data_IF_899747061647
#
_entry.id   IF_899747061647
#
_cell.length_a   1.000
_cell.length_b   1.000
_cell.length_c   1.000
_cell.angle_alpha   90.00
_cell.angle_beta   90.00
_cell.angle_gamma   90.00
#
_symmetry.space_group_name_H-M   'P 1'
#
loop_
_entity.id
_entity.type
_entity.pdbx_description
1 polymer ?
#
# COMPACT_ATOMS: atom_id res chain seq x y z
N UNK A 1 11.34 14.76 14.50
CA UNK A 1 12.54 13.96 14.58
C UNK A 1 13.33 14.78 13.25
N UNK A 2 13.00 16.09 13.20
CA UNK A 2 13.72 17.19 12.43
C UNK A 2 14.66 16.98 12.43
N UNK A 3 15.48 17.01 10.91
CA UNK A 3 16.94 16.59 11.31
C UNK A 3 18.02 15.87 11.33
N UNK A 4 17.34 14.72 11.75
CA UNK A 4 18.26 13.36 11.70
C UNK A 4 18.39 12.67 10.23
N UNK A 5 18.89 12.22 10.07
CA UNK A 5 19.45 11.47 8.85
C UNK A 5 18.39 10.27 8.73
N UNK A 6 17.94 9.84 7.78
CA UNK A 6 17.20 8.13 8.35
C UNK A 6 17.97 7.58 7.60
N UNK A 7 19.49 7.72 7.46
CA UNK A 7 20.03 6.29 7.44
C UNK A 7 20.62 5.63 8.76
N UNK A 8 20.34 6.91 10.16
CA UNK A 8 21.13 6.55 11.17
C UNK A 8 19.77 6.08 12.00
N UNK A 9 18.20 5.99 11.69
CA UNK A 9 17.33 5.24 11.93
C UNK A 9 16.95 3.98 11.83
N UNK A 10 16.87 3.30 12.79
CA UNK A 10 16.29 1.58 12.44
C UNK A 10 14.90 1.57 13.65
N UNK A 11 13.82 2.01 12.60
CA UNK A 11 12.28 1.57 13.25
C UNK A 11 11.09 1.89 12.15
N UNK A 12 10.30 2.13 13.04
CA UNK A 12 9.14 2.27 12.64
C UNK A 12 8.62 3.82 12.60
N UNK A 13 8.24 4.36 11.31
CA UNK A 13 8.55 5.81 10.90
C UNK A 13 7.18 6.02 10.45
N UNK A 14 6.38 7.33 11.46
CA UNK A 14 5.74 7.88 10.50
C UNK A 14 6.09 9.05 9.88
N UNK A 15 5.85 8.96 8.17
CA UNK A 15 6.38 10.20 7.39
C UNK A 15 5.55 10.77 6.58
N UNK A 16 6.11 12.00 5.99
CA UNK A 16 4.87 12.41 4.56
C UNK A 16 6.11 12.03 3.54
N UNK A 17 5.32 11.79 2.65
CA UNK A 17 5.59 10.91 1.55
C UNK A 17 5.14 11.84 0.10
N UNK A 18 6.24 12.20 -0.93
CA UNK A 18 5.80 13.03 -1.93
C UNK A 18 6.46 12.29 -2.80
N UNK A 19 5.58 11.11 -3.74
CA UNK A 19 6.21 10.28 -4.97
C UNK A 19 6.89 11.45 -6.14
N UNK A 20 7.50 10.77 -6.91
CA UNK A 20 8.19 11.52 -8.35
C UNK A 20 7.17 11.17 -9.17
N UNK A 21 6.73 12.83 -9.58
CA UNK A 21 6.02 12.82 -10.83
C UNK A 21 6.14 11.49 -11.91
N UNK A 22 6.90 10.72 -12.57
CA UNK A 22 7.23 9.66 -13.54
C UNK A 22 6.97 8.33 -12.97
N UNK A 23 6.59 7.54 -11.84
CA UNK A 23 6.65 6.68 -11.38
C UNK A 23 5.81 6.00 -11.99
N UNK A 24 5.96 4.70 -12.44
CA UNK A 24 4.99 3.78 -12.85
C UNK A 24 4.35 2.88 -11.90
N UNK A 25 5.73 2.44 -10.98
CA UNK A 25 5.61 1.46 -10.26
C UNK A 25 5.67 2.33 -8.91
N UNK A 26 4.35 2.44 -8.35
CA UNK A 26 4.48 3.21 -6.99
C UNK A 26 4.91 2.29 -6.02
N UNK A 27 5.95 2.31 -5.16
CA UNK A 27 6.42 1.67 -3.53
C UNK A 27 5.52 1.34 -2.52
N UNK A 28 5.08 2.57 -1.91
CA UNK A 28 4.41 2.25 -1.00
C UNK A 28 2.83 1.72 -1.07
N UNK A 29 2.14 0.94 0.05
CA UNK A 29 0.83 0.44 -0.50
C UNK A 29 0.42 1.61 1.28
N UNK A 30 -0.99 1.69 0.73
CA UNK A 30 -1.95 2.48 1.13
C UNK A 30 -2.80 1.81 1.41
N UNK A 31 -4.39 1.97 2.53
CA UNK A 31 -4.94 1.37 2.54
C UNK A 31 -6.50 2.88 2.63
N UNK A 32 -7.00 2.95 1.16
CA UNK A 32 -8.04 4.10 0.92
C UNK A 32 -8.87 3.57 2.56
N UNK A 33 -9.51 4.79 2.19
CA UNK A 33 -11.28 4.91 3.23
C UNK A 33 -12.17 3.49 3.51
N UNK A 34 -12.29 3.09 2.39
CA UNK A 34 -12.77 1.58 1.85
C UNK A 34 -12.02 0.62 3.00
N UNK A 35 -10.93 0.43 3.25
CA UNK A 35 -9.81 -0.14 3.65
C UNK A 35 -9.41 -1.29 2.01
N UNK A 36 -9.22 -0.24 0.65
CA UNK A 36 -8.66 -1.01 0.04
C UNK A 36 -7.14 -0.86 -0.48
N UNK A 37 -6.31 -2.29 -0.02
CA UNK A 37 -4.69 -1.61 -0.81
C UNK A 37 -4.95 -1.19 -1.76
N UNK A 38 -4.00 -0.31 -1.67
CA UNK A 38 -4.12 0.79 -2.80
C UNK A 38 -1.94 1.09 -2.87
N UNK A 39 -1.59 1.30 -3.78
CA UNK A 39 0.00 1.71 -4.17
C UNK A 39 0.00 3.24 -5.27
N UNK A 40 -0.52 4.31 -4.50
CA UNK A 40 -0.94 5.38 -5.01
C UNK A 40 0.33 6.16 -5.44
N UNK A 41 0.11 7.51 -6.36
CA UNK A 41 0.93 8.63 -6.37
C UNK A 41 0.73 9.84 -5.43
N UNK A 42 1.34 10.69 -5.55
CA UNK A 42 0.70 12.05 -5.04
C UNK A 42 1.39 11.97 -3.81
N UNK A 43 0.85 12.75 -2.96
CA UNK A 43 0.92 13.02 -1.53
C UNK A 43 0.52 12.66 -0.53
N UNK A 44 1.28 11.87 0.59
CA UNK A 44 0.52 11.13 1.68
C UNK A 44 1.33 11.13 3.08
N UNK A 45 0.71 10.67 4.31
CA UNK A 45 0.99 10.65 5.19
C UNK A 45 1.11 9.36 5.47
N UNK A 46 2.01 8.19 5.43
CA UNK A 46 1.81 6.62 6.05
C UNK A 46 3.31 6.47 7.01
N UNK A 47 2.94 5.22 7.85
CA UNK A 47 3.88 4.76 8.69
C UNK A 47 4.37 3.05 7.93
N UNK A 48 5.84 4.05 8.15
CA UNK A 48 6.50 2.66 7.50
C UNK A 48 7.68 1.84 8.15
N UNK A 49 8.56 0.97 7.84
CA UNK A 49 9.77 0.67 8.06
C UNK A 49 10.88 1.60 7.86
N UNK A 50 12.03 1.93 8.29
CA UNK A 50 12.97 3.01 8.28
C UNK A 50 13.84 2.26 6.74
N UNK A 51 13.92 1.41 6.34
CA UNK A 51 14.27 0.80 5.56
C UNK A 51 14.06 1.25 4.45
N UNK A 52 12.36 0.80 4.09
CA UNK A 52 11.34 0.83 3.53
C UNK A 52 11.41 2.15 3.09
N UNK A 53 11.66 3.58 3.84
CA UNK A 53 11.82 4.46 3.37
C UNK A 53 13.37 4.95 2.80
N UNK A 54 14.55 4.59 3.18
CA UNK A 54 15.30 4.55 2.86
C UNK A 54 15.62 3.95 1.30
N UNK A 55 15.28 2.70 1.20
CA UNK A 55 14.65 1.93 -0.15
C UNK A 55 14.32 3.33 -1.20
N UNK A 56 13.01 3.73 -0.99
CA UNK A 56 12.32 4.78 -1.60
C UNK A 56 12.97 6.28 -1.64
N UNK A 57 13.90 6.28 -1.09
CA UNK A 57 14.60 7.42 -1.68
C UNK A 57 15.65 7.00 -2.37
N UNK A 58 15.94 5.95 -2.60
CA UNK A 58 16.44 5.33 -3.77
C UNK A 58 15.69 5.75 -5.43
N UNK A 59 14.35 5.51 -5.57
CA UNK A 59 13.76 5.71 -5.83
C UNK A 59 13.30 7.14 -5.81
N UNK A 60 13.69 8.02 -6.05
CA UNK A 60 13.75 9.19 -6.40
C UNK A 60 12.14 9.37 -5.25
N UNK A 61 11.90 9.06 -4.08
CA UNK A 61 10.78 9.44 -3.34
C UNK A 61 11.26 10.67 -2.33
N UNK A 62 10.48 11.92 -2.25
CA UNK A 62 11.05 12.77 -1.18
C UNK A 62 10.24 12.57 0.37
N UNK A 63 10.95 12.35 1.30
CA UNK A 63 10.05 11.65 2.29
C UNK A 63 10.63 12.52 3.52
N UNK A 64 10.00 13.32 4.12
CA UNK A 64 9.98 13.91 5.55
C UNK A 64 9.63 12.92 6.53
N UNK A 65 10.08 13.44 7.58
CA UNK A 65 10.14 12.28 9.12
C UNK A 65 9.12 13.22 9.86
N UNK A 66 7.97 12.67 10.49
CA UNK A 66 7.59 13.32 11.92
C UNK A 66 7.88 12.73 12.75
N UNK A 67 7.34 11.47 13.02
CA UNK A 67 7.70 10.91 14.47
C UNK A 67 7.75 9.09 13.78
N UNK A 68 8.45 8.53 14.99
CA UNK A 68 8.56 7.23 15.31
C UNK A 68 9.27 6.57 16.31
N UNK A 69 8.89 4.86 16.40
CA UNK A 69 9.77 4.34 17.19
C UNK A 69 11.23 4.13 16.64
N UNK A 70 12.47 4.10 17.52
CA UNK A 70 13.62 3.06 16.78
C UNK A 70 13.63 2.21 18.02
N UNK A 71 14.56 0.69 17.08
CA UNK A 71 15.31 -0.12 18.03
C UNK A 71 16.73 -0.17 17.71
N UNK A 72 17.05 -1.15 18.30
CA UNK A 72 18.38 -1.56 18.00
C UNK A 72 18.83 -2.43 17.55
N UNK A 73 19.28 -2.85 16.67
CA UNK A 73 19.95 -4.24 15.87
C UNK A 73 20.20 -5.16 16.84
N UNK A 74 19.52 -5.66 16.25
CA UNK A 74 20.32 -7.37 17.00
C UNK A 74 20.24 -8.57 16.02
N UNK A 75 21.38 -9.18 16.09
CA UNK A 75 21.31 -10.50 15.46
C UNK A 75 19.90 -11.06 15.95
N UNK A 76 19.68 -11.91 14.76
CA UNK A 76 18.74 -12.94 14.98
C UNK A 76 18.10 -13.77 15.37
N UNK A 77 18.05 -13.88 16.53
CA UNK A 77 17.51 -15.01 17.77
C UNK A 77 17.07 -16.53 17.48
N UNK A 78 16.63 -16.31 15.63
CA UNK A 78 16.12 -16.86 15.09
C UNK A 78 16.94 -17.80 14.30
N UNK A 79 18.69 -17.43 14.06
CA UNK A 79 19.34 -17.97 12.72
C UNK A 79 19.38 -19.65 13.33
N UNK A 80 19.72 -19.93 14.86
CA UNK A 80 20.14 -21.43 14.47
C UNK A 80 18.75 -22.07 14.39
N UNK A 81 17.49 -21.72 15.02
CA UNK A 81 16.37 -22.60 14.92
C UNK A 81 15.66 -22.81 12.99
N UNK A 82 16.00 -21.58 12.54
CA UNK A 82 15.66 -21.70 11.01
C UNK A 82 16.69 -22.46 10.20
N UNK A 83 18.10 -22.02 10.68
CA UNK A 83 19.20 -23.16 10.07
C UNK A 83 18.71 -24.39 10.07
N UNK A 84 18.20 -25.06 11.46
CA UNK A 84 18.43 -26.41 11.84
C UNK A 84 16.98 -27.11 11.27
N UNK A 85 15.97 -26.43 11.09
CA UNK A 85 14.34 -27.12 10.53
C UNK A 85 15.15 -26.87 8.97
N UNK A 86 15.37 -25.85 8.54
CA UNK A 86 15.66 -25.71 6.93
C UNK A 86 16.69 -27.28 6.67
N UNK A 87 17.64 -27.35 7.22
CA UNK A 87 18.59 -28.33 6.94
C UNK A 87 17.72 -29.77 7.36
N UNK A 88 16.66 -29.92 8.11
CA UNK A 88 16.10 -30.86 8.07
C UNK A 88 15.19 -31.03 6.73
N UNK A 89 14.55 -30.27 6.86
CA UNK A 89 13.66 -30.10 5.22
C UNK A 89 14.40 -30.59 4.40
N UNK A 90 15.95 -30.09 3.97
CA UNK A 90 16.13 -30.36 3.02
C UNK A 90 16.83 -31.82 2.90
N UNK A 91 17.13 -32.69 3.67
CA UNK A 91 16.96 -34.33 4.42
C UNK A 91 16.14 -34.83 3.88
N UNK A 92 14.59 -34.42 4.82
CA UNK A 92 13.61 -35.01 4.00
C UNK A 92 12.94 -34.83 2.47
N UNK A 93 13.14 -33.73 1.74
CA UNK A 93 13.42 -33.57 0.28
C UNK A 93 14.24 -34.37 -0.62
N UNK A 94 15.44 -34.88 0.35
CA UNK A 94 16.24 -36.02 -0.32
C UNK A 94 16.04 -37.36 -0.38
N UNK A 95 15.40 -37.84 0.82
CA UNK A 95 14.66 -38.71 0.97
C UNK A 95 13.26 -39.12 0.12
N UNK A 96 12.62 -37.97 -0.48
CA UNK A 96 11.06 -38.03 -0.65
C UNK A 96 10.29 -38.35 0.12
N UNK A 97 10.53 -37.94 1.66
CA UNK A 97 9.55 -37.01 2.54
C UNK A 97 8.82 -36.10 2.22
N UNK A 98 7.87 -36.42 1.19
CA UNK A 98 6.88 -35.46 1.29
C UNK A 98 6.33 -34.62 2.37
N UNK A 99 5.98 -35.86 3.33
CA UNK A 99 4.73 -35.23 4.43
C UNK A 99 5.98 -34.21 5.33
N UNK A 100 7.00 -34.72 6.06
CA UNK A 100 7.96 -33.99 6.72
C UNK A 100 8.63 -32.74 6.18
N UNK A 101 8.81 -32.98 4.68
CA UNK A 101 9.37 -31.83 3.54
C UNK A 101 8.35 -30.35 3.89
N UNK A 102 6.70 -30.97 3.61
CA UNK A 102 5.66 -29.84 3.85
C UNK A 102 5.35 -29.48 5.68
N UNK A 103 5.96 -30.57 6.38
CA UNK A 103 5.83 -29.82 7.97
C UNK A 103 6.70 -28.88 8.23
N UNK A 104 8.19 -29.12 7.75
CA UNK A 104 8.96 -28.50 8.42
C UNK A 104 9.07 -27.22 7.62
N UNK A 105 8.20 -26.96 6.44
CA UNK A 105 7.65 -26.11 5.61
C UNK A 105 6.78 -24.99 6.40
N UNK A 106 5.64 -25.72 6.68
CA UNK A 106 4.65 -24.97 7.83
C UNK A 106 5.03 -24.43 8.97
N UNK A 107 6.41 -24.94 9.79
CA UNK A 107 6.69 -24.90 11.09
C UNK A 107 7.61 -23.62 10.75
N UNK A 108 8.54 -23.54 9.82
CA UNK A 108 9.30 -22.17 9.49
C UNK A 108 8.47 -21.08 9.07
N UNK A 109 7.55 -21.49 7.62
CA UNK A 109 6.05 -20.05 7.54
C UNK A 109 5.44 -19.72 8.83
N UNK A 110 5.50 -20.67 9.92
CA UNK A 110 4.65 -20.66 11.36
C UNK A 110 5.06 -19.84 12.50
N UNK A 111 6.44 -19.74 12.32
CA UNK A 111 7.29 -19.06 13.24
C UNK A 111 7.34 -17.29 13.32
N UNK A 112 7.23 -16.66 12.44
CA UNK A 112 7.14 -15.26 12.12
C UNK A 112 5.58 -15.01 12.12
N UNK A 113 4.04 -15.66 11.57
CA UNK A 113 3.09 -15.40 11.83
C UNK A 113 3.11 -15.29 13.45
N UNK A 114 3.35 -16.37 14.04
CA UNK A 114 3.59 -16.06 15.83
C UNK A 114 3.58 -15.02 16.48
N UNK A 115 4.33 -14.27 15.58
CA UNK A 115 4.92 -12.75 16.23
C UNK A 115 3.98 -11.73 15.51
N UNK A 116 3.08 -11.47 14.47
CA UNK A 116 2.13 -10.99 14.31
C UNK A 116 0.99 -11.22 14.33
N UNK A 117 0.74 -12.44 15.61
CA UNK A 117 -0.49 -12.76 15.89
C UNK A 117 -1.30 -11.50 16.95
N UNK A 118 -2.69 -11.00 16.52
CA UNK A 118 -3.27 -9.89 17.32
C UNK A 118 -3.25 -10.48 18.19
N UNK A 119 -2.83 -9.89 19.55
CA UNK A 119 -2.76 -10.13 21.52
C UNK A 119 -4.37 -9.59 21.24
N UNK A 120 -5.18 -9.41 20.93
CA UNK A 120 -6.36 -9.46 21.25
C UNK A 120 -6.97 -10.54 20.14
N UNK A 121 -7.37 -11.96 20.90
CA UNK A 121 -7.41 -13.00 20.45
C UNK A 121 -9.10 -12.69 20.52
N UNK A 122 -10.08 -12.68 19.40
CA UNK A 122 -11.64 -12.96 19.25
C UNK A 122 -11.88 -14.17 20.22
N UNK A 123 -12.89 -14.13 21.27
CA UNK A 123 -13.26 -15.30 21.34
C UNK A 123 -14.79 -15.28 20.68
N UNK A 124 -15.33 -15.97 19.71
CA UNK A 124 -16.38 -16.50 19.35
C UNK A 124 -17.25 -17.27 20.11
N UNK A 125 -18.49 -16.46 20.96
CA UNK A 125 -19.44 -17.51 21.58
C UNK A 125 -20.40 -17.60 20.36
N UNK A 126 -20.83 -18.67 20.32
CA UNK A 126 -22.28 -18.68 19.34
C UNK A 126 -23.53 -19.02 20.41
N UNK A 127 -23.86 -18.13 20.62
CA UNK A 127 -25.35 -18.04 21.95
C UNK A 127 -26.51 -17.27 21.41
N UNK A 128 -27.40 -17.56 22.13
CA UNK A 128 -28.99 -17.24 21.74
C UNK A 128 -28.91 -15.67 21.85
N UNK A 129 -30.67 -15.01 21.52
CA UNK A 129 -30.32 -13.92 21.88
C UNK A 129 -30.16 -12.97 22.79
N UNK A 130 -30.86 -13.78 24.08
CA UNK A 130 -30.94 -13.17 25.27
C UNK A 130 -29.12 -13.16 25.61
N UNK A 131 -28.66 -13.96 25.56
CA UNK A 131 -27.03 -13.47 25.86
C UNK A 131 -25.90 -12.67 25.11
N UNK A 132 -26.83 -12.37 23.71
CA UNK A 132 -26.11 -11.66 23.28
C UNK A 132 -26.67 -10.13 23.47
N UNK A 133 -27.86 -9.92 23.87
CA UNK A 133 -28.18 -8.87 24.53
C UNK A 133 -27.28 -8.56 25.83
N UNK A 134 -27.26 -9.35 26.70
CA UNK A 134 -26.28 -9.45 27.77
C UNK A 134 -24.98 -9.20 27.61
N UNK A 135 -24.67 -9.28 26.63
CA UNK A 135 -22.46 -9.11 25.92
C UNK A 135 -22.51 -7.87 25.44
N UNK A 136 -23.74 -7.72 24.34
CA UNK A 136 -23.81 -5.76 23.93
C UNK A 136 -23.24 -4.92 25.16
N UNK A 137 -24.29 -5.24 26.41
CA UNK A 137 -24.73 -4.15 27.37
C UNK A 137 -23.23 -4.22 28.31
N UNK A 138 -22.36 -5.65 28.27
CA UNK A 138 -21.18 -5.24 29.03
C UNK A 138 -19.77 -4.90 28.93
N UNK A 139 -19.20 -5.79 27.57
CA UNK A 139 -18.87 -5.37 26.83
C UNK A 139 -18.32 -5.02 25.63
N UNK A 140 -17.28 -4.26 25.06
CA UNK A 140 -16.59 -3.80 23.62
C UNK A 140 -16.94 -5.07 22.58
N UNK A 141 -18.16 -5.05 22.32
CA UNK A 141 -18.07 -6.30 20.99
C UNK A 141 -17.44 -5.24 20.06
N UNK A 142 -16.94 -5.96 19.60
CA UNK A 142 -16.03 -5.62 18.22
C UNK A 142 -16.97 -6.13 16.88
N UNK A 143 -17.75 -6.86 17.21
CA UNK A 143 -19.18 -6.98 15.70
C UNK A 143 -19.78 -7.90 16.47
N UNK A 144 -21.03 -7.79 15.90
CA UNK A 144 -21.90 -8.75 15.96
C UNK A 144 -22.87 -8.98 15.00
N UNK A 145 -22.87 -10.06 14.00
CA UNK A 145 -23.87 -9.98 12.40
C UNK A 145 -24.10 -11.22 11.88
N UNK A 146 -24.92 -11.30 11.44
CA UNK A 146 -25.67 -12.30 10.84
C UNK A 146 -24.88 -12.87 9.94
N UNK A 147 -24.88 -14.66 9.77
CA UNK A 147 -23.96 -14.93 9.56
C UNK A 147 -23.53 -15.15 7.42
N UNK A 148 -23.85 -14.14 7.04
CA UNK A 148 -23.24 -13.96 5.63
C UNK A 148 -23.08 -12.48 4.73
N UNK A 149 -22.46 -12.87 3.98
CA UNK A 149 -21.55 -11.98 2.62
C UNK A 149 -20.01 -10.78 2.93
N UNK A 150 -19.22 -11.28 3.75
CA UNK A 150 -18.01 -10.35 3.94
C UNK A 150 -16.50 -11.03 4.65
N UNK A 151 -16.30 -12.55 4.47
CA UNK A 151 -14.74 -12.74 4.95
C UNK A 151 -13.94 -13.00 3.58
N UNK A 152 -12.90 -12.62 3.73
CA UNK A 152 -11.95 -12.94 2.47
C UNK A 152 -10.24 -12.90 3.05
N UNK A 153 -9.36 -14.04 3.02
CA UNK A 153 -7.97 -14.66 3.60
C UNK A 153 -7.60 -14.24 1.95
N UNK A 154 -6.13 -13.19 2.44
CA UNK A 154 -5.21 -13.05 1.63
C UNK A 154 -3.80 -13.68 1.37
N UNK A 155 -3.45 -14.25 0.33
CA UNK A 155 -2.11 -14.70 0.30
C UNK A 155 -1.31 -13.61 -1.01
N UNK A 156 0.24 -13.86 -0.85
CA UNK A 156 0.89 -13.07 -1.51
C UNK A 156 2.01 -13.87 -2.31
N UNK A 157 2.42 -14.12 -3.00
CA UNK A 157 2.90 -15.79 -3.62
C UNK A 157 3.41 -15.71 -4.62
N UNK A 158 4.15 -14.71 -5.36
CA UNK A 158 4.66 -14.66 -6.77
C UNK A 158 5.03 -13.68 -7.34
N UNK A 159 6.17 -13.28 -8.20
CA UNK A 159 6.00 -12.36 -9.30
C UNK A 159 6.60 -12.81 -10.86
N UNK A 160 6.31 -12.19 -11.39
CA UNK A 160 6.47 -12.63 -13.00
C UNK A 160 7.09 -11.91 -13.67
N UNK A 161 8.42 -11.61 -14.39
CA UNK A 161 9.32 -10.76 -14.67
C UNK A 161 9.12 -10.80 -16.60
N UNK A 162 9.44 -9.90 -17.38
CA UNK A 162 9.42 -9.76 -18.55
C UNK A 162 11.06 -9.85 -18.77
N UNK A 163 12.20 -9.75 -17.78
CA UNK A 163 13.64 -10.30 -17.87
C UNK A 163 13.54 -11.32 -17.24
N UNK A 164 14.94 -12.27 -17.24
CA UNK A 164 15.33 -12.84 -16.28
C UNK A 164 16.12 -12.52 -15.64
N UNK A 165 15.73 -12.76 -13.76
CA UNK A 165 16.54 -12.11 -12.58
C UNK A 165 18.32 -12.29 -13.02
N UNK A 166 18.91 -12.05 -12.61
CA UNK A 166 20.61 -12.44 -12.20
C UNK A 166 21.07 -13.59 -11.34
N UNK A 167 21.40 -14.48 -11.95
CA UNK A 167 21.44 -15.65 -11.89
C UNK A 167 22.02 -16.23 -10.15
N UNK A 168 23.09 -15.06 -9.87
CA UNK A 168 23.11 -15.06 -8.37
C UNK A 168 21.81 -14.96 -7.66
N UNK A 169 20.97 -14.64 -7.77
CA UNK A 169 19.20 -14.49 -7.07
C UNK A 169 18.57 -15.63 -6.69
N UNK A 170 18.96 -16.93 -7.86
CA UNK A 170 17.59 -17.29 -8.33
C UNK A 170 18.28 -18.44 -7.37
N UNK A 171 17.17 -19.71 -6.51
CA UNK A 171 17.92 -21.26 -6.57
C UNK A 171 16.46 -21.59 -5.84
N UNK A 172 16.49 -23.05 -6.22
CA UNK A 172 15.33 -23.55 -5.29
C UNK A 172 15.76 -24.53 -4.08
N UNK A 173 17.35 -24.34 -4.04
CA UNK A 173 17.76 -25.17 -2.97
C UNK A 173 18.93 -24.19 -1.78
N UNK A 174 18.73 -22.64 -1.96
CA UNK A 174 19.47 -21.81 -1.45
C UNK A 174 18.59 -21.28 0.03
N UNK A 175 18.13 -21.07 1.41
CA UNK A 175 17.36 -20.02 1.75
C UNK A 175 17.72 -18.57 1.74
N UNK A 176 16.35 -18.28 1.65
CA UNK A 176 16.53 -16.16 1.13
C UNK A 176 16.26 -16.14 -0.29
N UNK A 177 16.93 -16.93 -1.30
CA UNK A 177 17.01 -16.88 -2.91
C UNK A 177 15.39 -16.96 -3.26
N UNK A 178 15.21 -16.12 -4.76
CA UNK A 178 14.10 -16.82 -5.30
C UNK A 178 14.09 -18.21 -6.24
N UNK A 179 13.35 -18.25 -6.13
CA UNK A 179 12.83 -19.96 -6.75
C UNK A 179 12.32 -19.48 -8.41
N UNK A 180 12.89 -20.03 -9.51
CA UNK A 180 12.11 -20.06 -10.86
C UNK A 180 10.99 -21.11 -10.64
N UNK A 181 10.00 -20.86 -10.88
CA UNK A 181 8.93 -21.43 -11.23
C UNK A 181 8.42 -22.13 -12.83
N UNK A 182 8.37 -20.75 -13.71
CA UNK A 182 7.54 -21.25 -14.86
C UNK A 182 8.89 -20.62 -15.86
N UNK A 183 9.23 -20.62 -16.99
CA UNK A 183 9.14 -20.11 -18.10
C UNK A 183 7.96 -19.52 -18.92
N UNK A 184 7.91 -18.53 -19.00
CA UNK A 184 6.24 -18.00 -19.81
C UNK A 184 6.56 -17.42 -21.41
N UNK A 185 5.70 -17.81 -22.16
CA UNK A 185 5.80 -17.55 -23.40
C UNK A 185 5.40 -16.28 -23.86
N UNK A 186 3.89 -16.54 -22.64
CA UNK A 186 2.79 -15.76 -23.38
C UNK A 186 1.99 -15.41 -21.85
N UNK A 187 1.68 -14.10 -21.42
CA UNK A 187 0.79 -14.17 -20.44
C UNK A 187 -0.52 -13.08 -20.67
N UNK A 188 -1.90 -13.24 -20.29
CA UNK A 188 -3.05 -12.39 -19.90
C UNK A 188 -3.10 -12.33 -18.82
N UNK A 189 -2.60 -10.95 -18.33
CA UNK A 189 -3.24 -10.14 -17.20
C UNK A 189 -4.38 -9.67 -17.26
N UNK A 190 -5.45 -10.14 -16.61
CA UNK A 190 -6.86 -8.69 -16.67
C UNK A 190 -7.10 -8.58 -15.12
N UNK A 191 -6.61 -9.06 -13.94
CA UNK A 191 -6.86 -8.49 -12.87
C UNK A 191 -5.79 -9.07 -11.67
N UNK A 192 -5.76 -8.61 -10.21
CA UNK A 192 -4.84 -9.38 -9.53
C UNK A 192 -5.34 -10.74 -9.27
N UNK A 193 -4.83 -11.60 -9.52
CA UNK A 193 -4.92 -13.22 -9.66
C UNK A 193 -6.11 -13.68 -10.33
N UNK A 194 -6.24 -12.79 -11.82
CA UNK A 194 -7.17 -13.65 -12.82
C UNK A 194 -5.61 -13.18 -13.86
N UNK A 195 -5.35 -14.14 -14.67
CA UNK A 195 -4.20 -14.35 -15.43
C UNK A 195 -4.50 -16.19 -15.93
N UNK A 196 -3.84 -15.57 -17.15
CA UNK A 196 -3.05 -16.89 -17.99
C UNK A 196 -2.13 -17.07 -18.70
N UNK A 197 -1.19 -17.97 -18.23
CA UNK A 197 0.36 -17.97 -18.97
C UNK A 197 0.18 -19.37 -20.04
N UNK A 198 0.79 -18.91 -20.57
CA UNK A 198 1.70 -20.15 -21.73
C UNK A 198 2.88 -20.58 -21.58
N UNK A 199 3.01 -21.46 -21.28
CA UNK A 199 4.75 -21.91 -20.43
C UNK A 199 5.10 -23.07 -21.23
N UNK A 200 6.45 -22.88 -20.95
CA UNK A 200 7.26 -24.23 -22.48
C UNK A 200 6.44 -25.55 -22.08
N UNK A 201 6.48 -26.06 -23.54
CA UNK A 201 5.41 -27.29 -23.75
C UNK A 201 3.93 -26.81 -23.72
N UNK A 202 3.80 -25.55 -24.22
CA UNK A 202 2.06 -25.21 -24.39
C UNK A 202 1.66 -25.52 -23.71
N UNK A 203 1.56 -25.68 -22.25
CA UNK A 203 1.17 -25.88 -21.43
C UNK A 203 0.08 -24.46 -20.90
N UNK A 204 -1.15 -24.39 -20.26
CA UNK A 204 -1.95 -23.36 -20.06
C UNK A 204 -2.16 -23.69 -18.63
N UNK A 205 -1.52 -22.46 -17.67
CA UNK A 205 -1.70 -22.25 -16.35
C UNK A 205 -2.32 -20.92 -16.12
N UNK A 206 -3.82 -21.20 -15.74
CA UNK A 206 -4.96 -20.07 -15.37
C UNK A 206 -5.20 -20.34 -13.79
N UNK A 207 -5.20 -19.29 -13.25
CA UNK A 207 -5.83 -18.22 -12.27
C UNK A 207 -6.59 -17.68 -12.07
N UNK A 208 -7.54 -18.40 -11.51
CA UNK A 208 -9.14 -17.31 -11.28
C UNK A 208 -9.34 -17.31 -9.54
N UNK A 209 -9.10 -16.71 -9.22
CA UNK A 209 -10.00 -16.31 -7.55
C UNK A 209 -11.34 -16.46 -7.16
N UNK A 210 -12.55 -17.29 -6.36
CA UNK A 210 -13.62 -16.99 -6.59
C UNK A 210 -14.45 -18.11 -7.11
N UNK A 211 -15.44 -18.59 -7.01
CA UNK A 211 -16.53 -19.41 -7.58
C UNK A 211 -16.37 -19.75 -8.94
N UNK A 212 -16.16 -18.78 -9.24
CA UNK A 212 -16.08 -19.02 -11.32
C UNK A 212 -14.60 -19.45 -11.65
N UNK A 213 -13.49 -20.26 -10.86
CA UNK A 213 -12.64 -20.48 -10.47
C UNK A 213 -12.61 -21.23 -12.09
N UNK A 214 -13.59 -22.65 -11.82
CA UNK A 214 -13.34 -23.94 -12.86
C UNK A 214 -14.15 -23.58 -14.06
N UNK A 215 -14.87 -22.51 -14.47
CA UNK A 215 -15.34 -22.45 -15.38
C UNK A 215 -14.52 -21.25 -16.68
N UNK A 216 -13.45 -20.27 -16.03
CA UNK A 216 -12.72 -19.53 -16.82
C UNK A 216 -12.22 -20.56 -17.66
N UNK A 217 -11.67 -20.32 -19.01
CA UNK A 217 -11.10 -21.07 -19.96
C UNK A 217 -10.26 -19.87 -20.95
N UNK A 218 -9.34 -20.33 -21.22
CA UNK A 218 -8.55 -19.51 -22.41
C UNK A 218 -9.36 -18.84 -23.51
N UNK A 219 -9.84 -19.04 -24.18
CA UNK A 219 -11.01 -18.43 -24.91
C UNK A 219 -12.08 -17.45 -24.05
N UNK A 220 -12.21 -17.32 -22.99
CA UNK A 220 -12.77 -16.46 -21.93
C UNK A 220 -11.87 -15.25 -21.85
N UNK A 221 -10.47 -15.71 -21.15
CA UNK A 221 -9.45 -15.16 -21.02
C UNK A 221 -8.76 -13.89 -22.62
N UNK A 222 -8.91 -14.57 -23.63
CA UNK A 222 -8.77 -13.58 -24.79
C UNK A 222 -9.91 -13.04 -24.87
N UNK A 223 -11.51 -13.13 -24.76
CA UNK A 223 -12.41 -12.47 -25.36
C UNK A 223 -12.56 -11.19 -24.29
N UNK A 224 -11.98 -11.45 -22.65
CA UNK A 224 -12.11 -10.96 -21.89
C UNK A 224 -11.15 -9.16 -22.34
N UNK A 225 -9.31 -9.84 -22.89
CA UNK A 225 -8.64 -9.28 -23.06
C UNK A 225 -9.14 -8.04 -24.00
N UNK A 226 -10.09 -8.65 -25.59
CA UNK A 226 -10.43 -8.06 -26.29
C UNK A 226 -11.36 -7.27 -26.00
N UNK A 227 -12.44 -7.35 -25.72
CA UNK A 227 -13.49 -6.43 -24.44
C UNK A 227 -13.87 -6.47 -23.37
N UNK A 228 -13.23 -5.93 -22.44
CA UNK A 228 -13.40 -5.68 -21.10
C UNK A 228 -14.67 -5.89 -20.61
N UNK A 229 -15.55 -5.61 -20.92
CA UNK A 229 -16.79 -5.32 -20.87
C UNK A 229 -18.10 -6.85 -21.57
N UNK A 230 -17.24 -7.53 -21.80
CA UNK A 230 -17.82 -9.05 -22.03
C UNK A 230 -18.01 -9.44 -20.91
N UNK A 231 -19.68 -9.61 -21.28
CA UNK A 231 -20.60 -10.71 -19.79
C UNK A 231 -20.74 -12.12 -20.36
N UNK A 232 -20.39 -13.05 -19.58
CA UNK A 232 -20.91 -14.45 -19.55
C UNK A 232 -21.75 -14.84 -18.62
N UNK A 233 -22.77 -15.36 -18.92
CA UNK A 233 -23.53 -16.09 -17.62
C UNK A 233 -23.47 -17.58 -17.32
N UNK A 234 -23.13 -18.37 -16.58
CA UNK A 234 -22.94 -19.25 -16.32
C UNK A 234 -23.96 -20.38 -14.76
N UNK A 235 -23.92 -21.48 -15.19
CA UNK A 235 -24.87 -21.77 -13.87
C UNK A 235 -23.62 -23.11 -13.22
N UNK A 236 -23.89 -22.39 -11.62
CA UNK A 236 -22.71 -22.94 -11.04
C UNK A 236 -23.53 -23.67 -10.43
N UNK A 237 -23.30 -25.22 -10.38
CA UNK A 237 -24.18 -26.17 -9.23
C UNK A 237 -22.94 -26.29 -7.93
N UNK A 238 -23.66 -26.54 -6.99
CA UNK A 238 -22.85 -26.05 -5.71
C UNK A 238 -23.05 -27.72 -4.90
N UNK A 239 -22.67 -29.03 -4.61
CA UNK A 239 -23.35 -30.13 -4.30
C UNK A 239 -23.61 -29.64 -2.76
N UNK A 240 -22.61 -29.22 -2.03
CA UNK A 240 -23.07 -29.35 -0.58
C UNK A 240 -22.87 -27.99 0.17
N UNK A 241 -24.02 -27.80 -0.03
CA UNK A 241 -24.75 -26.31 0.36
C UNK A 241 -25.75 -26.68 1.40
N UNK A 242 -25.21 -25.75 2.44
CA UNK A 242 -25.39 -26.01 4.06
C UNK A 242 -26.52 -24.01 3.54
N UNK A 243 -27.80 -24.85 3.56
CA UNK A 243 -28.71 -23.90 4.65
C UNK A 243 -28.51 -23.90 6.12
N UNK A 244 -27.69 -22.34 6.40
CA UNK A 244 -26.89 -22.11 7.79
C UNK A 244 -28.29 -21.46 9.16
N UNK A 245 -29.62 -21.53 8.48
CA UNK A 245 -31.29 -21.34 9.36
C UNK A 245 -32.08 -22.91 9.07
N UNK A 246 -32.08 -23.67 8.53
CA UNK A 246 -32.54 -24.75 8.44
C UNK A 246 -31.49 -26.14 8.90
N UNK A 247 -30.19 -25.97 8.54
CA UNK A 247 -29.29 -26.71 9.06
C UNK A 247 -29.21 -28.10 7.64
N UNK A 248 -30.11 -27.70 6.55
CA UNK A 248 -30.16 -28.36 5.66
C UNK A 248 -29.12 -28.78 4.19
N UNK A 249 -28.61 -29.63 4.17
CA UNK A 249 -27.51 -29.54 3.06
C UNK A 249 -28.39 -30.09 1.59
N UNK A 250 -28.34 -29.03 0.65
CA UNK A 250 -29.13 -29.58 -0.70
C UNK A 250 -28.02 -29.35 -1.65
N UNK A 251 -28.12 -29.68 -2.98
CA UNK A 251 -27.86 -28.85 -4.15
C UNK A 251 -28.16 -27.60 -4.56
N UNK A 252 -27.64 -26.79 -4.75
CA UNK A 252 -28.03 -25.42 -5.29
C UNK A 252 -27.27 -24.74 -6.54
N UNK A 253 -28.41 -25.08 -7.52
CA UNK A 253 -27.87 -24.17 -8.72
C UNK A 253 -27.84 -22.81 -9.10
N UNK A 254 -26.77 -21.92 -9.06
CA UNK A 254 -27.02 -20.62 -8.86
C UNK A 254 -26.46 -19.71 -10.16
N UNK A 255 -26.72 -18.77 -10.93
CA UNK A 255 -26.66 -17.98 -12.05
C UNK A 255 -25.76 -17.22 -11.83
N UNK A 256 -24.92 -17.49 -12.45
CA UNK A 256 -23.32 -16.01 -12.09
C UNK A 256 -23.12 -15.06 -13.53
N UNK A 257 -22.79 -14.27 -13.54
CA UNK A 257 -22.28 -13.76 -14.39
C UNK A 257 -21.06 -13.06 -14.30
N UNK A 258 -20.26 -13.86 -15.17
CA UNK A 258 -19.08 -13.85 -15.52
C UNK A 258 -18.60 -12.68 -16.20
N UNK A 259 -18.00 -11.19 -15.37
CA UNK A 259 -17.77 -10.15 -15.99
C UNK A 259 -16.32 -10.05 -15.32
N UNK A 260 -15.13 -9.19 -15.96
CA UNK A 260 -14.22 -8.44 -15.25
C UNK A 260 -15.16 -7.35 -14.97
N UNK A 261 -14.55 -7.47 -13.24
CA UNK A 261 -14.77 -6.68 -12.32
C UNK A 261 -13.00 -5.85 -12.44
N UNK A 262 -13.18 -4.99 -12.78
CA UNK A 262 -12.21 -3.68 -13.03
C UNK A 262 -11.96 -3.20 -11.77
N UNK A 263 -10.78 -3.62 -11.26
CA UNK A 263 -10.25 -3.41 -9.72
C UNK A 263 -9.96 -2.07 -9.66
N UNK A 264 -10.83 -1.36 -8.38
CA UNK A 264 -10.51 -0.19 -7.62
C UNK A 264 -9.56 0.48 -7.54
N UNK A 265 -8.14 -0.52 -7.76
CA UNK A 265 -7.23 0.01 -7.58
C UNK A 265 -6.09 0.17 -8.33
N UNK A 266 -6.43 0.40 -9.49
CA UNK A 266 -5.84 1.24 -11.13
C UNK A 266 -6.61 1.99 -11.62
N UNK A 267 -6.40 2.98 -12.42
CA UNK A 267 -7.41 3.41 -13.46
C UNK A 267 -6.82 3.49 -14.63
N UNK A 268 -7.43 2.49 -15.06
CA UNK A 268 -7.74 1.59 -16.55
C UNK A 268 -7.12 2.83 -17.78
N UNK A 269 -6.28 2.84 -18.56
CA UNK A 269 -6.23 3.44 -19.68
C UNK A 269 -6.19 2.44 -21.35
N UNK A 270 -6.92 3.69 -21.92
CA UNK A 270 -7.86 3.18 -22.96
C UNK A 270 -6.89 3.69 -24.59
N UNK A 271 -6.47 3.36 -25.75
CA UNK A 271 -6.09 3.87 -26.89
C UNK A 271 -7.46 4.57 -27.79
N UNK A 272 -7.01 5.02 -28.80
CA UNK A 272 -7.93 6.02 -29.65
C UNK A 272 -9.50 5.15 -29.97
N UNK A 273 -8.78 3.72 -29.99
CA UNK A 273 -10.19 2.51 -30.57
C UNK A 273 -10.76 1.77 -29.14
N UNK A 274 -10.85 2.52 -28.39
CA UNK A 274 -11.23 1.80 -26.76
C UNK A 274 -10.83 0.84 -26.25
N UNK A 275 -9.62 0.32 -27.08
CA UNK A 275 -8.62 -0.89 -26.46
C UNK A 275 -7.80 -0.55 -24.97
N UNK A 276 -8.31 -1.48 -24.01
CA UNK A 276 -7.16 -1.31 -23.12
C UNK A 276 -5.92 -1.62 -23.18
N UNK A 277 -4.83 -0.76 -22.96
CA UNK A 277 -3.58 -0.83 -22.60
C UNK A 277 -2.60 -1.33 -21.47
N UNK A 278 -2.60 -0.16 -20.64
CA UNK A 278 -2.71 0.19 -19.43
C UNK A 278 -3.19 0.44 -18.23
N UNK A 279 -2.86 -0.26 -16.86
CA UNK A 279 -3.33 0.54 -15.85
C UNK A 279 -2.40 1.69 -15.53
N UNK A 280 -2.77 2.88 -14.80
CA UNK A 280 -2.20 3.81 -13.84
C UNK A 280 -2.58 4.14 -12.71
N UNK A 281 -1.70 3.94 -11.68
CA UNK A 281 -2.12 4.19 -10.65
C UNK A 281 -2.98 5.64 -9.99
N UNK A 282 -3.38 5.23 -8.87
CA UNK A 282 -4.31 6.52 -8.20
C UNK A 282 -3.58 7.75 -8.05
N UNK A 283 -3.76 8.66 -8.41
CA UNK A 283 -3.34 9.67 -7.68
C UNK A 283 -3.85 10.12 -5.98
N UNK A 284 -3.16 10.38 -5.15
CA UNK A 284 -3.67 10.61 -3.78
C UNK A 284 -3.32 11.93 -2.82
N UNK A 285 -3.99 12.51 -2.43
CA UNK A 285 -3.65 13.68 -1.15
C UNK A 285 -4.38 13.40 0.27
N UNK A 286 -3.22 12.72 0.68
CA UNK A 286 -4.16 12.60 2.05
C UNK A 286 -2.92 12.61 3.58
N UNK A 287 -3.21 13.45 4.21
CA UNK A 287 -2.49 13.91 5.94
C UNK A 287 -2.72 13.95 6.63
N UNK A 288 -3.37 12.16 6.30
CA UNK A 288 -3.54 11.87 7.80
C UNK A 288 -4.07 12.60 9.20
N UNK A 289 -4.62 13.82 8.72
CA UNK A 289 -4.37 14.97 9.86
C UNK A 289 -3.21 15.41 10.42
N UNK A 290 -2.12 14.94 9.70
CA UNK A 290 -1.21 15.99 9.77
C UNK A 290 -0.64 17.17 9.35
N UNK A 291 -1.73 18.26 8.88
CA UNK A 291 -1.76 19.12 7.85
C UNK A 291 -1.01 20.09 8.37
N UNK A 292 -1.21 20.27 9.51
CA UNK A 292 -0.12 21.52 10.09
C UNK A 292 1.39 21.23 10.24
N UNK A 293 2.07 19.96 10.34
CA UNK A 293 2.83 19.73 10.08
C UNK A 293 3.48 19.88 8.50
N UNK A 294 2.46 19.26 7.78
CA UNK A 294 2.97 18.90 6.33
C UNK A 294 3.11 20.49 6.20
N UNK A 295 1.96 21.80 6.38
CA UNK A 295 2.25 23.06 5.11
C UNK A 295 3.34 23.36 6.05
N UNK A 296 3.82 23.66 6.98
CA UNK A 296 5.46 24.06 7.89
C UNK A 296 6.13 23.23 6.81
N UNK A 297 6.55 22.32 6.61
CA UNK A 297 7.34 21.09 5.64
C UNK A 297 7.29 21.51 4.62
N UNK A 298 5.93 21.63 3.32
CA UNK A 298 5.71 22.26 2.24
C UNK A 298 6.35 24.02 2.00
N UNK A 299 6.00 24.85 2.80
CA UNK A 299 6.39 26.42 3.07
C UNK A 299 8.11 26.43 3.01
N UNK A 300 8.72 25.68 3.86
CA UNK A 300 9.99 25.27 4.01
C UNK A 300 10.46 25.06 2.80
N UNK A 301 9.82 23.95 2.13
CA UNK A 301 10.40 23.46 0.57
C UNK A 301 10.70 24.77 -0.44
N UNK A 302 9.49 25.14 -0.28
CA UNK A 302 8.90 26.65 -1.15
C UNK A 302 9.70 27.46 -1.00
N UNK A 303 10.29 28.28 0.32
CA UNK A 303 11.59 28.20 0.77
C UNK A 303 12.88 28.61 0.41
N UNK A 304 13.23 27.53 0.36
CA UNK A 304 14.51 26.80 -0.13
C UNK A 304 14.52 27.02 -1.14
N UNK A 305 13.45 26.49 -2.25
CA UNK A 305 13.42 26.42 -3.81
C UNK A 305 13.40 28.11 -4.00
N UNK A 306 12.86 28.91 -3.42
CA UNK A 306 12.75 30.49 -4.21
C UNK A 306 14.78 31.04 -3.24
N UNK A 307 15.08 30.48 -2.73
CA UNK A 307 16.34 30.87 -2.30
C UNK A 307 17.44 30.69 -3.28
N UNK A 308 17.44 29.07 -3.74
CA UNK A 308 18.27 28.50 -4.49
C UNK A 308 18.17 29.30 -6.06
N UNK A 309 16.58 29.62 -6.72
CA UNK A 309 16.82 30.54 -7.36
C UNK A 309 16.74 31.82 -7.02
N UNK A 310 16.94 32.34 -6.44
CA UNK A 310 17.37 33.63 -6.23
C UNK A 310 19.27 33.87 -6.11
N UNK A 311 19.50 32.72 -5.90
CA UNK A 311 21.31 32.42 -6.09
C UNK A 311 21.39 32.29 -7.98
N UNK A 312 20.52 31.49 -8.20
CA UNK A 312 20.61 31.20 -9.35
C UNK A 312 21.11 32.70 -10.74
N UNK A 313 19.55 33.07 -10.61
CA UNK A 313 19.52 34.54 -10.32
C UNK A 313 20.67 35.71 -10.23
N UNK A 314 21.20 36.15 -9.39
CA UNK A 314 21.90 36.57 -8.94
C UNK A 314 23.43 35.99 -9.66
N UNK A 315 23.80 35.14 -9.67
CA UNK A 315 24.98 34.80 -10.28
C UNK A 315 24.57 34.80 -12.11
N UNK A 316 23.54 34.81 -12.59
CA UNK A 316 23.34 35.10 -13.99
C UNK A 316 23.36 36.43 -14.32
N UNK A 317 22.45 37.27 -12.94
CA UNK A 317 23.26 38.84 -13.15
C UNK A 317 24.77 38.92 -13.49
N UNK A 318 24.88 38.55 -12.62
CA UNK A 318 26.94 38.57 -13.15
C UNK A 318 27.38 38.42 -14.06
N UNK A 319 27.00 37.49 -14.54
CA UNK A 319 27.56 37.17 -16.38
C UNK A 319 26.97 37.77 -17.53
N UNK A 320 25.71 38.44 -16.89
CA UNK A 320 25.05 38.95 -18.48
C UNK A 320 25.86 40.75 -18.75
N UNK A 321 27.06 41.31 -18.32
CA UNK A 321 27.68 41.98 -18.50
C UNK A 321 28.63 41.82 -20.02
N UNK A 322 28.47 40.76 -20.39
CA UNK A 322 28.11 40.72 -22.21
C UNK A 322 27.41 39.70 -22.79
N UNK A 323 27.06 40.60 -23.97
CA UNK A 323 25.52 40.84 -24.76
C UNK A 323 25.02 39.44 -24.90
N UNK A 324 24.30 38.34 -25.03
CA UNK A 324 23.35 37.01 -25.42
C UNK A 324 22.31 37.40 -25.54
N UNK A 325 21.03 37.29 -26.84
CA UNK A 325 19.81 37.06 -26.43
C UNK A 325 19.25 36.17 -26.03
N UNK A 326 19.90 34.68 -25.93
CA UNK A 326 19.34 33.85 -25.45
C UNK A 326 19.27 33.76 -23.84
N UNK A 327 20.66 34.21 -23.32
CA UNK A 327 20.42 35.02 -21.44
C UNK A 327 19.46 35.63 -21.04
N UNK A 328 18.77 36.69 -22.22
CA UNK A 328 17.54 37.35 -21.72
C UNK A 328 16.11 36.58 -21.69
N UNK A 329 16.17 35.94 -22.52
CA UNK A 329 14.96 34.41 -22.40
C UNK A 329 14.95 33.64 -21.47
N UNK A 330 16.27 33.08 -20.81
CA UNK A 330 16.38 32.36 -19.93
C UNK A 330 16.42 33.31 -18.66
N UNK A 331 16.81 34.50 -18.58
CA UNK A 331 16.49 35.48 -17.43
C UNK A 331 14.95 35.40 -17.55
N UNK A 332 14.15 36.00 -18.20
CA UNK A 332 12.81 36.28 -18.16
C UNK A 332 11.91 34.63 -17.19
N UNK A 333 12.28 33.81 -18.33
CA UNK A 333 11.56 32.62 -17.66
C UNK A 333 12.20 32.32 -15.95
N UNK A 334 13.66 32.66 -15.54
CA UNK A 334 13.29 32.52 -14.35
C UNK A 334 13.30 33.55 -13.22
N UNK A 335 12.83 34.87 -13.53
CA UNK A 335 12.14 35.98 -12.74
C UNK A 335 10.38 35.80 -13.21
N UNK A 336 9.93 34.91 -14.01
CA UNK A 336 8.88 34.71 -14.33
C UNK A 336 8.53 33.45 -12.65
N UNK A 337 9.59 31.94 -12.73
CA UNK A 337 9.50 31.02 -11.73
C UNK A 337 9.65 31.85 -9.99
N UNK A 338 10.35 33.00 -10.27
CA UNK A 338 10.51 33.67 -8.48
C UNK A 338 9.70 34.31 -8.39
N UNK A 339 8.73 35.04 -9.58
CA UNK A 339 7.58 35.50 -8.68
C UNK A 339 6.53 34.62 -8.48
N UNK A 340 5.93 33.36 -9.17
CA UNK A 340 5.39 32.22 -9.01
C UNK A 340 5.73 31.48 -7.56
N UNK A 341 6.64 31.75 -7.00
CA UNK A 341 7.32 30.69 -5.78
C UNK A 341 6.62 31.82 -4.83
N UNK A 342 6.90 33.06 -5.16
CA UNK A 342 6.33 34.26 -4.04
C UNK A 342 5.20 33.97 -3.80
N UNK A 343 4.08 34.06 -4.74
CA UNK A 343 2.94 34.13 -4.51
C UNK A 343 2.22 32.62 -4.07
N UNK A 344 3.20 31.51 -4.27
CA UNK A 344 2.56 30.46 -3.45
C UNK A 344 3.05 29.99 -1.93
N UNK A 345 4.24 31.29 -1.52
CA UNK A 345 4.65 30.77 -0.17
C UNK A 345 3.64 32.38 0.40
N UNK A 346 2.99 33.25 -0.18
CA UNK A 346 2.05 33.83 0.26
C UNK A 346 0.79 33.62 0.55
N UNK A 347 0.15 32.18 -0.63
CA UNK A 347 -0.49 31.29 -0.38
C UNK A 347 -0.62 30.35 0.92
N UNK A 348 0.59 30.19 1.76
CA UNK A 348 0.55 28.84 2.01
C UNK A 348 0.53 29.51 3.24
N UNK A 349 1.86 31.16 3.95
CA UNK A 349 1.53 31.44 5.04
C UNK A 349 -0.04 31.68 5.24
N UNK A 350 -0.90 32.45 4.19
CA UNK A 350 -2.14 32.20 4.96
C UNK A 350 -3.09 31.27 5.04
N UNK A 351 -2.87 30.06 4.75
CA UNK A 351 -3.22 28.81 4.58
C UNK A 351 -3.18 28.77 6.36
N UNK A 352 -1.88 29.28 7.12
CA UNK A 352 -1.78 28.38 8.33
C UNK A 352 -2.05 29.16 9.38
N UNK A 353 -2.72 30.34 9.35
CA UNK A 353 -3.39 31.66 9.93
C UNK A 353 -5.02 31.13 10.18
N UNK A 354 -5.31 30.18 10.85
CA UNK A 354 -6.23 30.04 11.75
C UNK A 354 -5.77 30.16 12.87
N UNK A 355 -6.12 31.05 14.10
CA UNK A 355 -6.30 30.76 15.78
C UNK A 355 -5.54 30.85 16.41
N UNK A 356 -4.15 31.39 16.59
CA UNK A 356 -2.88 31.71 17.90
C UNK A 356 -3.15 33.17 18.00
N UNK A 357 -4.01 34.03 17.40
CA UNK A 357 -4.27 34.91 18.31
C UNK A 357 -5.71 35.08 19.01
N UNK A 358 -6.19 33.89 19.31
CA UNK A 358 -7.72 34.15 20.28
C UNK A 358 -7.22 33.43 21.85
N UNK A 359 -6.44 32.77 21.66
CA UNK A 359 -5.92 32.81 23.62
C UNK A 359 -4.97 33.64 24.17
N UNK A 360 -4.94 34.71 24.01
CA UNK A 360 -4.27 36.13 24.99
C UNK A 360 -5.10 36.71 24.96
N UNK A 361 -6.16 37.61 24.71
CA UNK A 361 -7.07 37.86 25.02
C UNK A 361 -8.47 37.90 25.96
N UNK A 362 -8.79 36.66 26.59
CA UNK A 362 -9.77 35.96 27.34
C UNK A 362 -8.97 35.50 28.86
N UNK A 363 -7.73 35.49 29.04
CA UNK A 363 -7.14 35.16 30.36
C UNK A 363 -7.18 36.89 30.66
N UNK A 364 -7.37 37.82 30.94
CA UNK A 364 -7.47 39.42 31.43
C UNK A 364 -8.75 39.82 31.89
N UNK A 365 -9.88 38.94 31.81
CA UNK A 365 -11.24 39.86 31.91
C UNK A 365 -11.67 39.03 33.32
N UNK A 366 -10.98 37.49 33.50
CA UNK A 366 -11.41 36.69 34.67
C UNK A 366 -10.97 36.42 36.08
N UNK A 367 -10.14 37.79 36.26
CA UNK A 367 -9.37 37.79 37.66
C UNK A 367 -10.50 38.95 38.50
N UNK A 368 -11.26 39.63 38.13
CA UNK A 368 -11.74 40.42 38.80
C UNK A 368 -13.08 40.74 39.19
N UNK A 369 -13.72 39.45 39.12
CA UNK A 369 -14.77 39.02 39.23
C UNK A 369 -15.04 37.68 40.49
N UNK A 370 -14.26 37.73 41.14
CA UNK A 370 -14.16 36.71 42.43
C UNK A 370 -13.83 37.22 43.65
N UNK A 371 -13.77 38.29 43.92
CA UNK A 371 -13.57 38.59 45.12
C UNK A 371 -14.72 38.97 46.24
N UNK A 372 -15.90 39.30 45.73
CA UNK A 372 -17.00 39.39 46.44
C UNK A 372 -18.10 38.76 46.77
N UNK A 373 -18.00 37.40 46.72
CA UNK A 373 -18.88 36.14 47.33
C UNK A 373 -18.61 35.38 48.37
N UNK A 374 -17.98 35.87 49.68
CA UNK A 374 -18.22 34.77 50.78
C UNK A 374 -18.00 35.95 51.73
N UNK A 375 -18.99 36.11 52.31
CA UNK A 375 -19.63 36.65 53.76
C UNK A 375 -20.70 36.87 53.69
N UNK A 376 -21.42 35.46 54.66
CA UNK A 376 -22.31 35.16 55.10
C UNK A 376 -22.72 33.91 55.62
#
# INVERSE_FOLDING_TARGET
>A
MRGIDLSEIFGIVQAYIITPKNIDKPFFPRRDKNGTLLFPKGKFVGVYLSEELIYAQKLRYKIFLLKGYTFEKKTSIFKNFISEVYESRLKAKKSGDDVMSYGYKILMNSLYGRFDINPKSTITEICKRKRYEELTQREKIIMGDKLSDDYYIVNIDSAILGKPLLEKLVSSTVLGLLKLEYFVKEGIFLALKCYKLVIKDDKKVMKQKGPSKNYVNADWFQSQYKKPSTTQNISIESNFRIDWHTLNIAKKVTQLSLRLQMGNKRDPVYDENDLWIDPVPKEVLDLAGEDTSVLKIDLQMVEDELDNKNKELAFKNLKITNKDQEYSKSKISLVQEVVTLRQRIQLLKDTSLPDDQAMSSHQNKNKDSKKEKKKL
#
